data_IF_443738131459
#
_entry.id   IF_443738131459
#
_cell.length_a   1.000
_cell.length_b   1.000
_cell.length_c   1.000
_cell.angle_alpha   90.00
_cell.angle_beta   90.00
_cell.angle_gamma   90.00
#
_symmetry.space_group_name_H-M   'P 1'
#
loop_
_entity.id
_entity.type
_entity.pdbx_description
1 polymer ?
#
# COMPACT_ATOMS: atom_id res chain seq x y z
N UNK A 1 7.16 22.49 -4.08
CA UNK A 1 6.28 20.97 -3.74
C UNK A 1 7.64 20.19 -4.13
N UNK A 2 7.72 18.75 -3.31
CA UNK A 2 8.74 18.22 -3.88
C UNK A 2 8.30 17.83 -5.00
N UNK A 3 9.37 16.75 -6.31
CA UNK A 3 9.07 15.92 -7.26
C UNK A 3 8.17 14.66 -6.64
N UNK A 4 8.58 14.26 -5.98
CA UNK A 4 7.86 12.97 -5.64
C UNK A 4 6.53 12.93 -5.53
N UNK A 5 6.12 14.26 -4.28
CA UNK A 5 4.77 14.74 -4.24
C UNK A 5 3.51 14.93 -4.71
N UNK A 6 4.60 15.54 -6.02
CA UNK A 6 3.73 15.96 -7.03
C UNK A 6 2.90 14.88 -7.88
N UNK A 7 4.02 13.74 -7.96
CA UNK A 7 3.70 12.57 -8.75
C UNK A 7 3.00 11.68 -7.67
N UNK A 8 3.00 11.73 -6.60
CA UNK A 8 1.78 11.15 -5.52
C UNK A 8 0.51 11.41 -5.75
N UNK A 9 0.24 12.61 -5.94
CA UNK A 9 -1.27 13.36 -6.15
C UNK A 9 -1.76 13.26 -7.79
N UNK A 10 -0.79 13.26 -8.81
CA UNK A 10 -0.85 12.32 -10.11
C UNK A 10 -1.37 11.26 -10.39
N UNK A 11 -0.49 10.38 -9.36
CA UNK A 11 -1.24 9.17 -9.12
C UNK A 11 -2.64 8.77 -8.89
N UNK A 12 -3.08 9.42 -7.77
CA UNK A 12 -4.05 9.52 -7.08
C UNK A 12 -5.22 10.03 -8.19
N UNK A 13 -4.86 11.16 -9.11
CA UNK A 13 -5.82 11.54 -10.03
C UNK A 13 -6.07 10.76 -11.03
N UNK A 14 -5.04 9.35 -11.40
CA UNK A 14 -5.02 8.39 -12.32
C UNK A 14 -5.81 7.01 -11.54
N UNK A 15 -5.92 7.51 -10.19
CA UNK A 15 -7.10 6.16 -9.64
C UNK A 15 -8.56 6.30 -9.78
N UNK A 16 -8.72 8.15 -9.50
CA UNK A 16 -9.77 8.37 -9.68
C UNK A 16 -10.68 8.18 -11.35
N UNK A 17 -9.34 8.07 -11.65
CA UNK A 17 -10.25 7.91 -13.52
C UNK A 17 -9.96 7.04 -13.92
N UNK A 18 -10.04 6.15 -13.38
CA UNK A 18 -9.41 4.60 -13.36
C UNK A 18 -8.63 4.42 -14.38
N UNK A 19 -7.31 4.91 -14.50
CA UNK A 19 -6.37 5.25 -15.27
C UNK A 19 -5.00 4.15 -14.65
N UNK A 20 -5.07 3.13 -14.52
CA UNK A 20 -4.66 2.37 -13.38
C UNK A 20 -3.08 1.92 -13.69
N UNK A 21 -2.78 1.63 -15.07
CA UNK A 21 -1.54 1.30 -14.86
C UNK A 21 -0.88 3.00 -14.97
N UNK A 22 -1.23 3.90 -15.47
CA UNK A 22 -0.39 5.26 -15.52
C UNK A 22 -0.62 5.91 -13.85
N UNK A 23 -1.35 5.23 -12.83
CA UNK A 23 -1.29 5.65 -11.71
C UNK A 23 0.32 4.28 -11.40
N UNK A 24 0.12 3.38 -12.04
CA UNK A 24 0.88 2.59 -10.97
C UNK A 24 2.12 3.00 -11.50
N UNK A 25 2.18 3.81 -12.69
CA UNK A 25 3.96 4.73 -12.77
C UNK A 25 4.00 5.55 -12.41
N UNK A 26 3.05 6.66 -11.72
CA UNK A 26 3.53 7.39 -11.10
C UNK A 26 3.63 6.95 -9.39
N UNK A 27 3.21 6.43 -9.11
CA UNK A 27 3.46 6.02 -7.67
C UNK A 27 4.60 4.93 -7.87
N UNK A 28 5.30 4.49 -8.95
CA UNK A 28 6.77 3.78 -8.82
C UNK A 28 7.57 5.10 -9.22
N UNK A 29 7.44 5.96 -9.83
CA UNK A 29 8.37 6.75 -9.88
C UNK A 29 8.65 7.75 -8.43
N UNK A 30 7.62 8.15 -8.15
CA UNK A 30 7.23 8.88 -6.74
C UNK A 30 8.47 7.78 -5.75
N UNK A 31 7.68 6.47 -5.84
CA UNK A 31 8.75 5.78 -4.41
C UNK A 31 10.30 5.87 -4.84
N UNK A 32 10.33 5.86 -6.32
CA UNK A 32 12.37 5.32 -6.27
C UNK A 32 12.75 6.93 -6.09
N UNK A 33 11.73 8.31 -6.47
CA UNK A 33 12.50 9.27 -5.76
C UNK A 33 12.54 9.71 -4.18
N UNK A 34 11.57 9.20 -3.73
CA UNK A 34 11.11 9.06 -2.33
C UNK A 34 12.82 8.30 -1.53
N UNK A 35 12.34 7.15 -1.78
CA UNK A 35 13.85 6.46 -1.30
C UNK A 35 15.01 6.93 -1.50
N UNK A 36 15.39 7.58 -2.88
CA UNK A 36 16.94 8.15 -3.41
C UNK A 36 16.81 9.49 -1.97
N UNK A 37 15.94 10.00 -1.87
CA UNK A 37 16.38 11.36 -1.45
C UNK A 37 15.77 11.32 0.70
N UNK A 38 15.30 9.37 0.75
CA UNK A 38 15.09 9.74 2.14
C UNK A 38 13.67 10.21 2.07
N UNK A 39 12.75 10.17 1.91
CA UNK A 39 11.88 11.36 1.85
C UNK A 39 10.27 10.12 2.37
N UNK A 40 10.03 10.73 3.76
CA UNK A 40 8.90 10.05 4.09
C UNK A 40 7.28 10.06 3.14
N UNK A 41 7.47 10.60 2.25
CA UNK A 41 6.65 9.88 1.34
C UNK A 41 6.60 8.97 0.70
N UNK A 42 7.67 8.11 0.48
CA UNK A 42 8.03 6.55 0.45
C UNK A 42 6.64 6.22 0.61
N UNK A 43 6.08 6.21 2.17
CA UNK A 43 4.69 5.50 2.70
C UNK A 43 3.78 5.54 1.92
N UNK A 44 3.43 6.92 1.26
CA UNK A 44 2.32 7.11 0.65
C UNK A 44 2.35 6.66 -0.68
N UNK A 45 4.05 6.68 -1.35
CA UNK A 45 4.39 5.89 -2.91
C UNK A 45 3.63 4.69 -3.23
N UNK A 46 4.28 3.93 -1.72
CA UNK A 46 4.19 2.40 -1.60
C UNK A 46 2.54 1.90 -1.75
N UNK A 47 2.14 2.99 -0.60
CA UNK A 47 0.50 2.65 -0.85
C UNK A 47 -0.15 2.98 -2.23
N UNK A 48 -0.10 4.08 -3.13
CA UNK A 48 -0.31 4.25 -3.97
C UNK A 48 -0.19 2.92 -4.92
N UNK A 49 0.88 2.18 -4.76
CA UNK A 49 0.96 1.30 -5.80
C UNK A 49 0.18 -0.08 -5.23
N UNK A 50 0.11 -0.41 -3.99
CA UNK A 50 -0.69 -1.39 -3.25
C UNK A 50 -2.04 -0.95 -4.04
N UNK A 51 -2.80 0.13 -4.02
CA UNK A 51 -3.80 -0.04 -4.44
C UNK A 51 -4.06 -0.24 -5.99
N UNK A 52 -3.03 0.69 -6.52
CA UNK A 52 -2.91 0.32 -7.87
C UNK A 52 -2.91 -1.04 -8.12
N UNK A 53 -2.57 -1.93 -8.12
CA UNK A 53 -2.05 -3.17 -8.41
C UNK A 53 -3.37 -3.71 -8.11
N UNK A 54 -4.07 -4.00 -6.97
CA UNK A 54 -5.08 -4.19 -6.31
C UNK A 54 -6.13 -3.85 -7.27
N UNK A 55 -6.24 -3.27 -8.07
CA UNK A 55 -7.34 -2.77 -9.02
C UNK A 55 -7.26 -3.48 -9.76
N UNK A 56 -5.59 -3.69 -10.23
CA UNK A 56 -5.62 -4.28 -11.81
C UNK A 56 -5.32 -6.11 -11.52
N UNK A 57 -6.54 -6.35 -10.31
CA UNK A 57 -6.46 -7.97 -9.94
C UNK A 57 -4.89 -8.54 -10.07
N UNK A 58 -3.55 -7.38 -9.54
CA UNK A 58 -2.21 -8.11 -9.46
C UNK A 58 -2.29 -8.32 -7.77
N UNK A 59 -2.69 -9.44 -7.12
CA UNK A 59 -2.77 -9.11 -6.12
C UNK A 59 -1.49 -9.91 -5.17
N UNK A 60 -0.92 -10.73 -5.78
CA UNK A 60 0.91 -10.99 -5.14
C UNK A 60 1.43 -10.32 -5.45
N UNK A 61 1.75 -8.93 -6.37
CA UNK A 61 2.36 -7.64 -6.11
C UNK A 61 2.07 -6.89 -5.43
N UNK A 62 0.84 -6.61 -4.91
CA UNK A 62 0.18 -5.74 -3.85
C UNK A 62 0.77 -5.76 -2.85
N UNK A 63 0.53 -7.95 -2.25
CA UNK A 63 1.08 -7.97 -1.20
C UNK A 63 2.53 -7.42 -0.84
N UNK A 64 2.76 -7.84 -1.62
CA UNK A 64 4.89 -6.85 -1.54
C UNK A 64 5.02 -5.31 -1.33
N UNK A 65 4.30 -4.57 -1.98
CA UNK A 65 3.81 -3.34 -1.60
C UNK A 65 3.28 -3.02 -0.02
N UNK A 66 2.46 -3.82 0.46
CA UNK A 66 1.54 -3.64 1.91
C UNK A 66 2.45 -4.04 2.73
N UNK A 67 3.43 -5.16 2.60
CA UNK A 67 4.58 -5.16 3.27
C UNK A 67 5.23 -4.58 3.86
N UNK A 68 5.93 -4.15 2.45
CA UNK A 68 6.73 -2.44 2.33
C UNK A 68 6.37 -1.46 3.29
N UNK A 69 4.92 -1.47 3.54
CA UNK A 69 3.94 0.07 4.22
C UNK A 69 4.35 -0.62 5.37
N UNK A 70 3.73 -1.54 5.79
CA UNK A 70 3.92 -2.53 7.30
C UNK A 70 5.03 -1.90 8.13
N UNK A 71 6.50 -2.44 7.06
CA UNK A 71 7.65 -2.08 7.23
C UNK A 71 8.34 -0.71 7.47
N UNK A 72 7.54 -0.07 6.78
CA UNK A 72 8.17 1.40 7.14
C UNK A 72 7.30 1.92 8.63
N UNK A 73 6.07 1.80 8.57
CA UNK A 73 5.18 1.90 9.89
C UNK A 73 5.99 1.70 10.69
N UNK A 74 6.31 0.44 11.02
CA UNK A 74 6.89 -0.28 12.20
C UNK A 74 8.19 0.53 12.46
N UNK A 75 9.18 0.53 11.74
CA UNK A 75 10.47 2.08 11.87
C UNK A 75 10.02 3.39 12.41
N UNK A 76 9.01 4.18 11.73
CA UNK A 76 8.18 5.27 12.43
C UNK A 76 7.38 5.27 13.51
N UNK A 77 7.26 4.37 14.25
CA UNK A 77 6.22 4.33 15.43
C UNK A 77 4.99 4.86 15.22
N UNK A 78 4.54 4.54 13.72
CA UNK A 78 2.86 4.77 14.01
C UNK A 78 2.01 3.92 13.87
N UNK A 79 1.37 3.47 14.46
CA UNK A 79 1.54 1.72 15.12
C UNK A 79 -0.32 1.16 14.56
N UNK A 80 -0.73 3.12 14.11
CA UNK A 80 -2.05 2.64 13.41
C UNK A 80 -2.41 2.40 12.09
N UNK A 81 -1.50 3.13 11.13
CA UNK A 81 -1.29 2.57 10.10
C UNK A 81 -0.98 0.97 9.78
N UNK A 82 -0.50 0.68 10.63
CA UNK A 82 -0.36 -1.13 10.18
C UNK A 82 -1.49 -1.88 10.68
N UNK A 83 -2.41 -1.28 11.39
CA UNK A 83 -4.03 -2.11 10.99
C UNK A 83 -5.32 -2.32 9.94
N UNK A 84 -4.74 -1.12 8.92
CA UNK A 84 -5.36 -1.33 7.97
C UNK A 84 -4.49 -1.95 6.77
N UNK A 85 -3.25 -1.70 7.08
CA UNK A 85 -2.64 -2.63 5.71
C UNK A 85 -2.63 -3.98 5.93
N UNK A 86 -3.17 -4.82 7.31
CA UNK A 86 -3.47 -6.61 7.91
C UNK A 86 -4.93 -6.65 6.54
N UNK A 87 -5.50 -6.01 7.32
CA UNK A 87 -7.10 -6.06 6.57
C UNK A 87 -7.18 -6.11 4.67
N UNK A 88 -6.12 -4.99 4.19
CA UNK A 88 -5.80 -5.12 3.12
C UNK A 88 -4.98 -6.50 2.40
N UNK A 89 -3.80 -6.69 2.81
CA UNK A 89 -3.21 -8.13 2.51
C UNK A 89 -4.20 -9.44 2.75
N UNK A 90 -5.35 -9.31 3.43
CA UNK A 90 -5.78 -10.19 3.81
C UNK A 90 -7.01 -10.10 2.87
N UNK A 91 -7.63 -9.54 2.11
CA UNK A 91 -8.70 -8.82 1.09
C UNK A 91 -7.84 -9.74 -0.12
N UNK A 92 -6.47 -9.40 -0.75
CA UNK A 92 -5.60 -10.08 -1.49
C UNK A 92 -5.31 -11.34 -1.30
N UNK A 93 -5.22 -12.10 0.02
CA UNK A 93 -5.19 -13.31 -0.23
C UNK A 93 -6.29 -14.03 -0.68
N UNK A 94 -7.77 -13.43 -0.21
CA UNK A 94 -8.36 -13.80 -0.59
C UNK A 94 -8.71 -14.06 -1.81
N UNK A 95 -8.47 -13.26 -2.49
CA UNK A 95 -8.91 -13.09 -3.86
C UNK A 95 -8.09 -13.89 -4.48
N UNK A 96 -7.17 -14.23 -4.08
CA UNK A 96 -6.17 -15.44 -4.52
C UNK A 96 -6.30 -16.38 -4.04
N UNK A 97 -7.32 -16.90 -3.13
CA UNK A 97 -8.10 -18.13 -2.85
C UNK A 97 -7.64 -19.04 -1.75
N UNK A 98 -6.24 -18.09 -1.15
CA UNK A 98 -5.70 -18.70 0.13
C UNK A 98 -6.66 -17.73 1.52
N UNK A 99 -7.58 -18.77 1.59
CA UNK A 99 -8.47 -18.50 2.58
C UNK A 99 -7.65 -18.93 4.38
N UNK A 100 -6.84 -19.36 3.95
CA UNK A 100 -5.78 -19.93 5.69
C UNK A 100 -5.04 -18.30 6.11
N UNK A 101 -4.25 -18.00 4.66
CA UNK A 101 -3.65 -16.91 4.97
C UNK A 101 -4.43 -15.70 5.33
N UNK A 102 -5.62 -15.86 4.42
CA UNK A 102 -6.62 -14.44 4.56
C UNK A 102 -7.05 -14.13 6.23
N UNK A 103 -7.73 -15.37 6.67
CA UNK A 103 -7.96 -15.70 7.99
C UNK A 103 -7.41 -15.16 8.91
N UNK A 104 -5.99 -15.85 8.98
CA UNK A 104 -4.94 -15.36 10.03
C UNK A 104 -4.32 -14.10 10.07
N UNK A 105 -4.69 -13.22 8.66
CA UNK A 105 -4.45 -11.89 8.97
C UNK A 105 -5.66 -10.82 8.94
N UNK A 106 -7.19 -11.39 8.91
CA UNK A 106 -7.97 -10.72 9.70
C UNK A 106 -8.36 -10.71 11.12
N UNK A 107 -7.87 -11.86 11.71
CA UNK A 107 -7.58 -12.11 13.15
C UNK A 107 -6.89 -11.02 13.53
N UNK A 108 -5.84 -10.75 13.21
CA UNK A 108 -4.62 -9.75 13.44
C UNK A 108 -5.05 -8.17 13.37
N UNK A 109 -5.94 -8.28 12.12
CA UNK A 109 -6.41 -7.35 11.85
C UNK A 109 -7.76 -6.49 12.66
N UNK A 110 -8.54 -7.13 12.47
CA UNK A 110 -9.48 -7.38 13.97
C UNK A 110 -8.79 -6.99 15.83
N UNK A 111 -7.94 -8.10 15.89
CA UNK A 111 -7.69 -7.81 17.07
C UNK A 111 -6.84 -5.97 17.48
N UNK A 112 -6.40 -6.05 16.09
CA UNK A 112 -5.16 -4.65 16.83
C UNK A 112 -6.69 -3.70 16.28
N UNK A 113 -8.30 -3.57 15.73
CA UNK A 113 -8.98 -2.64 16.20
C UNK A 113 -9.58 -2.70 17.30
N UNK A 114 -9.72 -3.88 18.35
CA UNK A 114 -10.19 -3.69 19.32
C UNK A 114 -9.15 -3.45 20.57
N UNK A 115 -7.93 -2.98 20.18
CA UNK A 115 -6.83 -2.48 21.01
C UNK A 115 -6.42 -0.59 20.67
N UNK A 116 -6.64 -0.60 19.38
CA UNK A 116 -7.20 1.49 19.12
C UNK A 116 -8.04 2.23 20.02
#
# INVERSE_FOLDING_TARGET
>A
MGAAKGRVESGKNFLRNQELEKAFLEFKTALELAKSLKDPIEEKAARGLDVSLQRQGKYQEAIKYHSMVLAISDREGEDSRNTEAYGAIADCYTELGDLEKAGILYDKYISRLETD
#
